data_IF_043264524256
#
_entry.id   IF_043264524256
#
_cell.length_a   1.000
_cell.length_b   1.000
_cell.length_c   1.000
_cell.angle_alpha   90.00
_cell.angle_beta   90.00
_cell.angle_gamma   90.00
#
_symmetry.space_group_name_H-M   'P 1'
#
loop_
_entity.id
_entity.type
_entity.pdbx_description
1 polymer ?
#
# COMPACT_ATOMS: atom_id res chain seq x y z
N UNK A 1 -2.33 -14.81 -7.17
CA UNK A 1 -2.10 -14.01 -6.45
C UNK A 1 -0.52 -13.51 -6.11
N UNK A 2 -0.30 -11.95 -6.18
CA UNK A 2 1.55 -11.34 -5.98
C UNK A 2 1.43 -11.40 -4.59
N UNK A 3 2.30 -11.53 -4.27
CA UNK A 3 2.57 -11.66 -2.92
C UNK A 3 2.47 -10.31 -2.24
N UNK A 4 3.02 -9.40 -2.69
CA UNK A 4 2.00 -7.50 -2.58
C UNK A 4 0.91 -7.47 -2.27
N UNK A 5 0.05 -8.39 -2.90
CA UNK A 5 -1.41 -7.82 -3.11
C UNK A 5 -1.87 -8.46 -1.25
N UNK A 6 -1.37 -9.32 -0.75
CA UNK A 6 -1.95 -10.25 -0.07
C UNK A 6 -0.96 -9.38 1.31
N UNK A 7 0.45 -8.34 1.40
CA UNK A 7 0.68 -7.79 2.26
C UNK A 7 -0.34 -6.69 2.52
N UNK A 8 -0.82 -5.89 1.37
CA UNK A 8 -1.63 -4.71 1.21
C UNK A 8 -2.96 -5.15 2.23
N UNK A 9 -3.28 -6.31 2.00
CA UNK A 9 -4.53 -6.35 2.64
C UNK A 9 -4.13 -6.67 3.68
N UNK A 10 -3.41 -7.45 4.28
CA UNK A 10 -3.11 -7.55 5.90
C UNK A 10 -2.71 -6.30 6.52
N UNK A 11 -2.03 -5.48 5.86
CA UNK A 11 -1.92 -3.81 6.72
C UNK A 11 -2.79 -3.08 6.47
N UNK A 12 -3.93 -3.17 5.43
CA UNK A 12 -5.67 -2.52 5.60
C UNK A 12 -6.45 -3.29 6.94
N UNK A 13 -5.85 -4.43 6.94
CA UNK A 13 -6.76 -5.25 7.99
C UNK A 13 -6.36 -4.91 9.76
N UNK A 14 -5.05 -4.67 9.71
CA UNK A 14 -4.11 -4.45 11.13
C UNK A 14 -4.62 -2.79 11.05
N UNK A 15 -5.06 -1.80 10.31
CA UNK A 15 -4.75 -0.10 10.42
C UNK A 15 -6.50 0.10 10.49
N UNK A 16 -7.23 -0.63 9.84
CA UNK A 16 -8.68 -0.59 9.48
C UNK A 16 -9.47 -1.07 10.80
N UNK A 17 -8.49 -2.31 12.09
CA UNK A 17 -8.94 -2.87 12.91
C UNK A 17 -9.89 -3.79 12.20
N UNK A 18 -10.08 -4.20 11.39
CA UNK A 18 -11.09 -5.34 10.45
C UNK A 18 -10.61 -6.60 9.84
N UNK A 19 -10.74 -7.39 10.73
CA UNK A 19 -10.15 -8.68 9.81
C UNK A 19 -10.94 -9.33 8.84
N UNK A 20 -11.85 -8.85 8.57
CA UNK A 20 -12.98 -9.37 7.82
C UNK A 20 -12.79 -8.65 6.14
N UNK A 21 -11.95 -7.77 6.30
CA UNK A 21 -11.75 -6.78 5.20
C UNK A 21 -11.35 -6.97 3.86
N UNK A 22 -12.26 -7.66 2.81
CA UNK A 22 -11.62 -8.09 1.13
C UNK A 22 -11.72 -7.06 0.41
N UNK A 23 -10.35 -6.78 -0.11
CA UNK A 23 -10.34 -5.71 -1.10
C UNK A 23 -10.27 -6.56 -2.52
N UNK A 24 -10.07 -6.14 -3.52
CA UNK A 24 -9.48 -6.16 -4.89
C UNK A 24 -8.27 -5.20 -5.40
N UNK A 25 -8.43 -5.48 -6.50
CA UNK A 25 -7.12 -4.17 -7.35
C UNK A 25 -7.95 -3.44 -7.73
N UNK A 26 -9.29 -3.03 -7.86
CA UNK A 26 -9.92 -1.75 -8.18
C UNK A 26 -10.98 -0.93 -7.00
N UNK A 27 -10.05 -1.51 -5.69
CA UNK A 27 -10.88 -1.14 -4.28
C UNK A 27 -9.94 0.57 -4.33
N UNK A 28 -10.75 1.32 -4.61
CA UNK A 28 -10.65 2.71 -3.88
C UNK A 28 -9.76 3.28 -2.38
N UNK A 29 -8.78 3.44 -1.97
CA UNK A 29 -8.34 3.41 -0.44
C UNK A 29 -9.64 5.25 -0.14
N UNK A 30 -10.12 5.79 -0.63
CA UNK A 30 -10.85 7.22 -0.25
C UNK A 30 -12.04 6.86 -0.20
N UNK A 31 -12.54 5.96 -1.65
CA UNK A 31 -14.08 6.10 -1.48
C UNK A 31 -14.80 4.39 -1.49
N UNK A 32 -13.96 3.49 -1.14
CA UNK A 32 -14.70 2.31 -1.08
C UNK A 32 -13.30 1.88 0.40
N UNK A 33 -12.63 2.36 1.21
CA UNK A 33 -12.37 2.16 2.32
C UNK A 33 -12.63 3.12 3.32
N UNK A 34 -12.81 4.14 3.20
CA UNK A 34 -12.98 5.49 3.35
C UNK A 34 -11.85 6.18 4.71
N UNK A 35 -10.50 6.00 4.22
CA UNK A 35 -9.31 5.91 5.15
C UNK A 35 -8.85 7.18 4.57
N UNK A 36 -8.88 7.92 6.03
CA UNK A 36 -8.16 9.22 5.93
C UNK A 36 -7.03 9.28 5.81
N UNK A 37 -6.65 10.46 5.41
CA UNK A 37 -4.67 10.60 5.40
C UNK A 37 -4.08 10.41 6.42
N UNK A 38 -4.67 10.35 7.52
CA UNK A 38 -4.01 9.96 8.84
C UNK A 38 -3.99 8.27 9.10
N UNK A 39 -5.10 7.40 8.30
CA UNK A 39 -5.00 6.23 8.51
C UNK A 39 -4.13 5.84 7.21
N UNK A 40 -4.03 6.67 6.24
CA UNK A 40 -3.20 6.19 5.04
C UNK A 40 -1.71 6.21 5.27
N UNK A 41 -1.34 7.34 5.90
CA UNK A 41 -0.16 7.32 6.80
C UNK A 41 0.72 6.37 7.17
N UNK A 42 -0.12 5.35 8.33
CA UNK A 42 -0.54 4.50 9.41
C UNK A 42 -0.33 3.25 8.54
N UNK A 43 -1.37 2.82 7.32
CA UNK A 43 -1.28 2.02 6.67
C UNK A 43 0.08 1.70 5.96
N UNK A 44 0.81 2.82 5.34
CA UNK A 44 2.08 3.16 4.86
C UNK A 44 3.05 2.53 5.43
N UNK A 45 3.01 3.21 6.85
CA UNK A 45 3.90 2.52 7.43
C UNK A 45 4.30 1.61 8.30
N UNK A 46 3.15 0.87 8.13
CA UNK A 46 2.81 -0.68 8.59
C UNK A 46 3.04 -1.27 7.26
N UNK A 47 2.91 -1.13 6.14
CA UNK A 47 3.34 -1.61 4.74
C UNK A 47 4.90 -1.82 4.44
N UNK A 48 5.71 -0.41 5.04
CA UNK A 48 6.94 -0.55 5.20
C UNK A 48 7.86 -1.53 6.18
N UNK A 49 6.99 -1.57 7.36
CA UNK A 49 7.69 -2.48 8.52
C UNK A 49 7.51 -4.30 7.75
N UNK A 50 6.17 -4.40 7.31
CA UNK A 50 6.06 -5.52 6.67
C UNK A 50 7.14 -6.20 5.17
N UNK A 51 7.57 -4.99 4.19
CA UNK A 51 8.55 -5.37 3.25
C UNK A 51 9.12 -4.72 3.84
N UNK A 52 10.76 -5.83 3.66
CA UNK A 52 12.37 -5.45 3.74
C UNK A 52 12.34 -4.72 2.97
N UNK A 53 13.02 -3.60 2.47
CA UNK A 53 13.59 -2.18 2.01
C UNK A 53 12.70 -1.87 1.30
N UNK A 54 11.50 -1.45 1.87
CA UNK A 54 10.62 -0.31 1.32
C UNK A 54 10.60 0.48 2.02
N UNK A 55 10.87 1.91 1.47
CA UNK A 55 10.52 3.21 2.22
C UNK A 55 9.99 3.79 1.20
N UNK A 56 8.82 4.59 1.99
CA UNK A 56 8.05 5.71 1.46
C UNK A 56 8.79 6.91 1.96
N UNK A 57 9.16 7.92 1.18
CA UNK A 57 9.06 9.50 1.57
C UNK A 57 8.05 9.76 1.47
N UNK A 58 7.89 10.63 3.02
CA UNK A 58 6.83 11.16 3.37
C UNK A 58 6.54 12.82 2.38
N UNK A 59 6.97 13.22 1.98
CA UNK A 59 7.40 14.39 1.24
C UNK A 59 6.57 14.03 -0.11
N UNK A 60 6.95 12.91 -0.84
CA UNK A 60 6.79 12.15 -2.27
C UNK A 60 5.08 11.69 -2.22
N UNK A 61 4.66 10.89 -0.99
CA UNK A 61 3.09 10.64 -0.77
C UNK A 61 2.20 11.01 -0.65
N UNK A 62 1.46 11.11 -1.40
CA UNK A 62 0.40 11.92 -1.34
C UNK A 62 -0.66 10.46 -1.76
N UNK A 63 -2.15 10.65 -0.94
CA UNK A 63 -3.52 9.88 -1.28
C UNK A 63 -3.73 9.93 -2.64
N UNK A 64 -3.41 11.31 -3.48
CA UNK A 64 -3.74 11.29 -4.64
C UNK A 64 -2.62 10.86 -5.79
N UNK A 65 -1.52 10.08 -5.04
CA UNK A 65 -0.47 9.27 -5.55
C UNK A 65 -0.81 7.56 -5.97
N UNK A 66 -1.79 7.07 -4.53
CA UNK A 66 -2.60 5.58 -4.83
C UNK A 66 -3.95 6.18 -4.82
N UNK A 67 -4.71 6.00 -5.44
CA UNK A 67 -6.20 5.80 -5.54
C UNK A 67 -6.38 4.73 -5.61
N UNK A 68 -6.07 3.54 -6.09
CA UNK A 68 -6.53 2.40 -5.71
C UNK A 68 -5.43 1.28 -5.52
N UNK A 69 -5.63 0.04 -4.98
CA UNK A 69 -4.76 -1.33 -4.96
C UNK A 69 -4.21 -1.52 -5.79
N UNK A 70 -4.60 -1.54 -7.37
CA UNK A 70 -3.34 -2.09 -8.57
C UNK A 70 -2.54 -0.51 -8.59
N UNK A 71 -2.76 0.24 -8.32
CA UNK A 71 -1.80 1.79 -8.69
C UNK A 71 -0.68 1.28 -7.55
N UNK A 72 -0.77 1.51 -5.97
CA UNK A 72 -0.43 1.08 -5.05
C UNK A 72 0.99 -0.54 -5.43
N UNK A 73 0.22 -1.98 -6.13
CA UNK A 73 0.88 -2.99 -6.27
C UNK A 73 1.80 -2.40 -7.42
N UNK A 74 1.25 -1.96 -8.06
CA UNK A 74 2.50 -1.37 -9.45
C UNK A 74 3.34 -0.66 -9.54
N UNK A 75 3.52 0.27 -8.32
CA UNK A 75 4.59 1.13 -7.84
C UNK A 75 5.18 0.50 -6.69
N UNK A 76 4.75 -0.25 -6.12
CA UNK A 76 5.82 -1.47 -5.46
C UNK A 76 6.53 -2.50 -6.15
N UNK A 77 5.70 -2.98 -6.91
CA UNK A 77 6.26 -3.60 -8.07
C UNK A 77 8.18 -2.63 -8.65
N UNK A 78 7.42 -1.71 -9.06
CA UNK A 78 8.16 -0.79 -10.30
C UNK A 78 9.29 -0.25 -9.02
N UNK A 79 9.21 0.10 -7.88
CA UNK A 79 10.22 0.70 -6.62
C UNK A 79 10.94 -0.40 -5.70
N UNK A 80 9.95 -1.64 -5.51
CA UNK A 80 10.69 -2.66 -4.39
C UNK A 80 11.69 -3.71 -5.73
N UNK A 81 10.98 -4.14 -7.11
CA UNK A 81 11.77 -5.17 -7.85
C UNK A 81 12.55 -4.62 -8.91
N UNK A 82 12.58 -2.81 -9.18
CA UNK A 82 13.66 -2.51 -9.91
C UNK A 82 14.84 -1.79 -9.54
N UNK A 83 14.69 -2.05 -8.38
CA UNK A 83 16.13 -1.86 -7.49
C UNK A 83 17.30 -2.64 -7.22
N UNK A 84 17.49 -3.46 -8.94
CA UNK A 84 18.53 -4.37 -9.13
C UNK A 84 19.17 -4.07 -10.64
N UNK A 85 18.65 -3.19 -10.78
CA UNK A 85 20.09 -2.49 -12.45
C UNK A 85 21.00 -1.58 -11.86
N UNK A 86 21.97 -1.83 -11.56
CA UNK A 86 23.28 -1.36 -11.21
C UNK A 86 23.47 -0.54 -12.99
N UNK A 87 24.07 0.67 -13.24
CA UNK A 87 24.76 0.49 -14.01
C UNK A 87 25.87 1.54 -13.63
#
# INVERSE_FOLDING_TARGET
>A
MSTVFTIIQQALREVMENDTLEIDENTDFDNDLDLDSVMFVQFLLTLEDKIDGLLFDPDQINMDAFTTVASLIGWLEANVLEVRHVS
#
